data_IF_995644569765
#
_entry.id   IF_995644569765
#
_cell.length_a   1.000
_cell.length_b   1.000
_cell.length_c   1.000
_cell.angle_alpha   90.00
_cell.angle_beta   90.00
_cell.angle_gamma   90.00
#
_symmetry.space_group_name_H-M   'P 1'
#
loop_
_entity.id
_entity.type
_entity.pdbx_description
1 polymer ?
#
# COMPACT_ATOMS: atom_id res chain seq x y z
N UNK A 1 1.10 2.32 4.17
CA UNK A 1 0.12 1.57 3.69
C UNK A 1 1.39 1.22 2.45
N UNK A 2 2.46 1.54 1.84
CA UNK A 2 3.07 1.41 0.99
C UNK A 2 4.07 0.39 0.88
N UNK A 3 4.68 0.33 2.11
CA UNK A 3 5.36 -1.14 2.67
C UNK A 3 4.54 -2.68 2.88
N UNK A 4 3.21 -2.64 2.72
CA UNK A 4 2.51 -3.28 2.71
C UNK A 4 2.00 -3.94 1.17
N UNK A 5 2.27 -3.33 0.74
CA UNK A 5 2.20 -3.29 -0.94
C UNK A 5 3.47 -3.96 -1.50
N UNK A 6 4.38 -3.46 -1.43
CA UNK A 6 5.93 -3.90 -1.16
C UNK A 6 5.62 -5.31 -0.63
N UNK A 7 5.51 -5.81 0.70
CA UNK A 7 5.25 -7.35 1.10
C UNK A 7 4.58 -7.79 0.39
N UNK A 8 2.96 -7.65 -0.25
CA UNK A 8 2.50 -7.71 -1.04
C UNK A 8 3.04 -8.62 -2.07
N UNK A 9 4.01 -7.66 -2.60
CA UNK A 9 4.76 -7.85 -4.65
C UNK A 9 6.01 -8.83 -3.83
N UNK A 10 6.02 -9.47 -2.56
CA UNK A 10 7.40 -9.99 -2.58
C UNK A 10 8.74 -9.26 -2.74
N UNK A 11 8.32 -7.78 -2.27
CA UNK A 11 9.35 -6.84 -2.64
C UNK A 11 10.12 -6.55 -1.01
N UNK A 12 10.97 -6.93 -0.48
CA UNK A 12 11.77 -6.65 0.88
C UNK A 12 10.96 -7.20 2.16
N UNK A 13 10.95 -9.18 1.30
CA UNK A 13 9.31 -10.08 2.25
C UNK A 13 9.48 -10.29 3.50
N UNK A 14 9.94 -8.91 4.83
CA UNK A 14 9.55 -9.31 6.30
C UNK A 14 8.43 -8.04 6.14
N UNK A 15 7.26 -8.81 6.95
CA UNK A 15 6.18 -7.64 7.34
C UNK A 15 6.78 -7.06 8.45
N UNK A 16 7.80 -7.23 8.93
CA UNK A 16 8.42 -6.25 10.30
C UNK A 16 9.46 -4.97 9.90
N UNK A 17 8.82 -4.75 8.51
CA UNK A 17 9.75 -4.00 7.39
C UNK A 17 8.52 -2.78 7.25
N UNK A 18 7.58 -3.23 7.73
CA UNK A 18 6.09 -2.42 8.20
C UNK A 18 6.83 -1.10 8.88
N UNK A 19 7.49 -0.25 9.25
CA UNK A 19 7.89 0.84 9.78
C UNK A 19 7.10 1.54 10.11
N UNK A 20 6.21 2.20 8.70
CA UNK A 20 5.63 3.40 8.90
C UNK A 20 6.10 4.49 8.31
N UNK A 21 7.68 4.46 8.13
CA UNK A 21 9.07 5.04 7.78
C UNK A 21 9.04 4.90 6.04
N UNK A 22 8.82 6.36 5.20
CA UNK A 22 9.41 6.54 3.99
C UNK A 22 10.96 6.55 4.08
N UNK A 23 11.56 5.67 4.17
CA UNK A 23 13.50 5.87 4.34
C UNK A 23 13.79 5.00 3.10
N UNK A 24 15.33 5.17 2.44
CA UNK A 24 16.23 4.52 1.53
C UNK A 24 15.62 3.37 1.29
N UNK A 25 15.36 2.65 2.06
CA UNK A 25 15.03 0.88 1.95
C UNK A 25 13.49 1.07 0.82
N UNK A 26 12.59 1.77 1.63
CA UNK A 26 11.68 1.86 0.98
C UNK A 26 11.78 2.45 -0.48
N UNK A 27 12.26 3.55 -0.23
CA UNK A 27 12.55 3.78 -1.88
C UNK A 27 13.23 3.06 -2.98
N UNK A 28 13.96 2.34 -2.20
CA UNK A 28 14.25 1.18 -3.17
C UNK A 28 13.59 -0.35 -4.02
N UNK A 29 12.90 -0.05 -2.66
CA UNK A 29 11.95 -1.07 -3.04
C UNK A 29 10.95 -0.75 -3.73
N UNK A 30 10.02 0.11 -3.50
CA UNK A 30 9.43 1.09 -4.43
C UNK A 30 9.81 1.53 -5.90
N UNK A 31 11.38 1.90 -6.39
CA UNK A 31 11.74 1.79 -7.65
C UNK A 31 11.49 0.20 -8.26
N UNK A 32 12.17 -1.24 -7.54
CA UNK A 32 12.00 -1.99 -8.16
C UNK A 32 10.54 -2.81 -8.44
N UNK A 33 9.64 -2.33 -7.33
CA UNK A 33 8.12 -2.42 -7.74
C UNK A 33 8.01 -1.88 -9.50
N UNK A 34 8.14 -0.35 -8.96
CA UNK A 34 8.10 0.37 -10.31
C UNK A 34 8.30 -0.20 -11.55
N UNK A 35 9.44 -0.53 -11.63
CA UNK A 35 10.07 -1.16 -12.59
C UNK A 35 9.15 -2.26 -13.26
N UNK A 36 9.05 -3.13 -12.02
CA UNK A 36 8.28 -4.34 -12.51
C UNK A 36 6.79 -4.11 -13.17
N UNK A 37 5.89 -2.66 -12.70
CA UNK A 37 5.13 -2.48 -13.31
C UNK A 37 5.26 -1.42 -14.70
N UNK A 38 6.40 -1.30 -15.41
CA UNK A 38 6.81 -0.68 -16.39
C UNK A 38 6.65 0.61 -15.92
N UNK A 39 6.73 1.35 -14.94
CA UNK A 39 6.83 2.57 -14.39
C UNK A 39 7.82 3.28 -14.09
N UNK A 40 8.30 4.80 -14.22
CA UNK A 40 9.43 5.34 -13.72
C UNK A 40 9.79 4.92 -12.80
N UNK A 41 11.30 4.48 -12.62
CA UNK A 41 11.86 4.12 -11.24
C UNK A 41 12.42 5.42 -10.40
N UNK A 42 11.38 6.31 -10.07
CA UNK A 42 11.93 7.50 -9.24
C UNK A 42 11.88 7.18 -7.84
N UNK A 43 11.39 6.43 -7.45
CA UNK A 43 11.03 5.46 -6.09
C UNK A 43 10.18 6.42 -5.23
N UNK A 44 9.29 7.24 -6.10
CA UNK A 44 8.47 8.23 -5.17
C UNK A 44 7.14 7.56 -5.39
N UNK A 45 6.31 7.42 -4.64
CA UNK A 45 4.95 6.93 -4.61
C UNK A 45 4.08 8.16 -4.76
N UNK A 46 3.96 8.28 -6.39
CA UNK A 46 2.98 9.47 -7.16
C UNK A 46 1.52 8.89 -7.19
N UNK A 47 0.73 9.51 -8.28
CA UNK A 47 -0.44 9.23 -8.88
C UNK A 47 -0.45 7.84 -9.80
N UNK A 48 0.20 7.61 -10.72
CA UNK A 48 0.81 6.79 -11.24
C UNK A 48 1.01 5.56 -10.93
N UNK A 49 1.53 5.27 -9.45
CA UNK A 49 2.15 4.25 -8.80
C UNK A 49 0.44 4.11 -8.17
N UNK A 50 -0.24 4.54 -7.46
CA UNK A 50 -1.35 4.45 -6.90
C UNK A 50 -2.29 4.11 -8.01
N UNK A 51 -2.67 4.47 -9.05
CA UNK A 51 -3.52 3.99 -10.02
C UNK A 51 -3.23 2.44 -10.36
N UNK A 52 -1.93 2.23 -10.65
CA UNK A 52 -1.50 0.88 -11.00
C UNK A 52 -1.54 -0.49 -9.75
N UNK A 53 -1.18 0.76 -8.15
CA UNK A 53 -1.90 0.03 -7.41
C UNK A 53 -3.35 -0.84 -6.76
N UNK A 54 -4.13 0.27 -7.33
CA UNK A 54 -5.94 0.60 -7.52
C UNK A 54 -6.11 -0.60 -8.26
N UNK A 55 -5.71 -0.75 -9.41
CA UNK A 55 -6.17 -1.43 -10.60
C UNK A 55 -5.99 -2.94 -9.89
N UNK A 56 -5.02 -3.60 -8.85
CA UNK A 56 -4.89 -4.65 -8.14
C UNK A 56 -5.83 -4.71 -6.77
N UNK A 57 -6.52 -4.26 -6.61
CA UNK A 57 -7.81 -3.53 -5.50
C UNK A 57 -9.61 -4.73 -6.17
N UNK A 58 -9.17 -5.96 -5.41
CA UNK A 58 -10.44 -6.22 -5.80
C UNK A 58 -11.83 -5.96 -4.84
N UNK A 59 -13.22 -5.39 -5.27
CA UNK A 59 -13.78 -5.50 -4.29
C UNK A 59 -14.02 -6.73 -3.73
N UNK A 60 -14.22 -6.49 -2.36
CA UNK A 60 -14.86 -7.63 -1.62
C UNK A 60 -16.33 -7.41 -0.77
N UNK A 61 -16.37 -6.23 0.10
CA UNK A 61 -17.86 -5.53 0.84
C UNK A 61 -17.75 -4.52 1.42
N UNK A 62 -18.70 -4.35 1.27
CA UNK A 62 -19.25 -2.41 1.70
C UNK A 62 -20.12 -2.00 0.40
N UNK A 63 -19.29 -0.32 -0.01
CA UNK A 63 -19.16 0.46 -1.07
C UNK A 63 -18.79 1.08 -1.22
N UNK A 64 -18.37 1.27 -2.61
CA UNK A 64 -17.10 1.88 -3.18
C UNK A 64 -17.32 3.56 -3.44
N UNK A 65 -18.94 3.81 -2.80
CA UNK A 65 -19.54 5.16 -2.57
C UNK A 65 -18.50 5.89 -1.60
N UNK A 66 -18.49 7.45 -1.60
CA UNK A 66 -17.71 8.55 -0.83
C UNK A 66 -18.51 8.30 0.51
N UNK A 67 -17.56 8.06 1.75
CA UNK A 67 -18.61 8.59 2.59
C UNK A 67 -18.76 6.74 3.55
N UNK A 68 -18.97 5.99 2.45
CA UNK A 68 -19.49 4.38 3.02
C UNK A 68 -17.66 3.54 2.95
N UNK A 69 -17.96 2.50 3.78
CA UNK A 69 -17.38 1.50 4.63
C UNK A 69 -16.42 0.55 2.82
N UNK A 70 -15.56 0.80 2.77
CA UNK A 70 -15.09 -0.56 1.60
C UNK A 70 -14.15 -1.32 1.70
N UNK A 71 -14.68 -3.09 1.89
CA UNK A 71 -13.50 -3.89 1.81
C UNK A 71 -13.11 -3.89 0.55
N UNK A 72 -11.51 -4.53 0.49
CA UNK A 72 -10.65 -4.50 -0.68
C UNK A 72 -9.80 -5.24 -0.63
N UNK A 73 -9.57 -6.23 -1.37
CA UNK A 73 -8.48 -7.14 -1.03
C UNK A 73 -7.34 -6.69 -2.20
N UNK A 74 -5.99 -6.26 -1.64
CA UNK A 74 -5.07 -5.99 -2.70
C UNK A 74 -4.18 -7.20 -2.69
N UNK A 75 -4.22 -7.29 -4.07
CA UNK A 75 -3.81 -8.88 -4.65
C UNK A 75 -2.33 -8.26 -5.51
N UNK A 76 -1.18 -8.79 -4.54
CA UNK A 76 0.32 -8.43 -5.15
C UNK A 76 0.47 -9.95 -5.85
N UNK A 77 1.86 -9.91 -5.95
CA UNK A 77 2.05 -11.44 -6.93
C UNK A 77 2.65 -12.39 -6.10
N UNK A 78 2.92 -12.02 -4.82
CA UNK A 78 3.37 -13.08 -3.88
C UNK A 78 2.52 -13.41 -2.58
N UNK A 79 1.08 -12.16 -2.29
CA UNK A 79 1.07 -12.27 -1.19
C UNK A 79 -0.81 -11.25 -1.82
N UNK A 80 -1.83 -11.72 -1.05
CA UNK A 80 -2.50 -11.13 -0.90
C UNK A 80 -2.69 -10.18 0.56
N UNK A 81 -2.81 -9.19 0.59
CA UNK A 81 -3.29 -7.92 1.65
C UNK A 81 -5.06 -7.83 1.88
N UNK A 82 -5.33 -7.89 2.88
CA UNK A 82 -7.49 -7.44 3.03
C UNK A 82 -6.52 -5.70 3.67
N UNK A 83 -7.71 -4.84 2.82
CA UNK A 83 -7.61 -3.60 3.28
C UNK A 83 -8.87 -3.08 3.29
N UNK A 84 -8.98 -2.37 4.08
CA UNK A 84 -10.77 -1.47 4.70
C UNK A 84 -10.54 0.19 4.78
N UNK A 85 -11.08 0.44 3.91
CA UNK A 85 -11.17 2.37 3.62
C UNK A 85 -12.76 2.09 4.67
N UNK A 86 -12.66 3.30 5.68
CA UNK A 86 -13.30 3.81 6.64
C UNK A 86 -14.35 5.05 6.14
N UNK A 87 -14.92 5.57 6.74
CA UNK A 87 -16.06 6.40 6.16
C UNK A 87 -15.68 7.68 6.13
N UNK A 88 -14.00 7.96 6.48
CA UNK A 88 -13.74 9.19 6.35
C UNK A 88 -12.24 8.64 4.88
N UNK A 89 -12.62 7.79 4.36
CA UNK A 89 -11.78 7.57 3.31
C UNK A 89 -10.20 6.92 3.55
N UNK A 90 -9.78 6.45 4.59
CA UNK A 90 -8.52 6.33 5.18
C UNK A 90 -8.69 4.94 5.00
N UNK A 91 -7.61 4.19 4.32
CA UNK A 91 -6.91 3.14 4.54
C UNK A 91 -6.66 2.42 5.87
N UNK A 92 -7.29 0.87 6.16
CA UNK A 92 -6.61 0.04 7.46
C UNK A 92 -6.21 -0.93 6.85
N UNK A 93 -5.54 -1.66 7.18
CA UNK A 93 -4.64 -2.98 6.50
C UNK A 93 -4.28 -3.57 8.21
N UNK A 94 -4.35 -4.85 7.94
CA UNK A 94 -3.60 -5.96 9.50
C UNK A 94 -2.50 -5.81 8.95
N UNK A 95 -1.70 -6.11 9.96
CA UNK A 95 0.08 -6.13 10.20
C UNK A 95 0.01 -7.72 10.26
N UNK A 96 1.59 -8.03 10.33
CA UNK A 96 1.96 -9.54 10.92
C UNK A 96 1.44 -9.63 11.99
N UNK A 97 1.35 -9.01 12.99
CA UNK A 97 1.39 -9.13 14.22
C UNK A 97 -0.41 -9.25 14.45
N UNK A 98 -1.19 -9.10 13.30
CA UNK A 98 -3.10 -8.96 13.53
C UNK A 98 -3.54 -8.06 14.02
N UNK A 99 -2.20 -6.45 14.13
CA UNK A 99 -2.94 -5.13 14.28
C UNK A 99 -3.27 -4.40 13.43
N UNK A 100 -4.32 -3.50 13.38
CA UNK A 100 -4.95 -2.81 12.31
C UNK A 100 -4.31 -1.55 12.66
N UNK A 101 -3.56 -1.00 11.19
CA UNK A 101 -3.02 -0.16 10.71
C UNK A 101 -3.92 0.70 10.56
N UNK A 102 -3.57 2.30 10.36
CA UNK A 102 -4.05 2.99 9.25
C UNK A 102 -3.11 3.65 8.38
N UNK A 103 -3.57 3.33 7.30
CA UNK A 103 -2.48 4.04 6.18
C UNK A 103 -2.38 5.23 6.08
N UNK A 104 -1.43 5.96 6.65
CA UNK A 104 -1.54 7.27 6.39
C UNK A 104 -0.24 7.57 5.19
N UNK A 105 -0.58 8.14 4.20
CA UNK A 105 0.78 9.01 3.35
C UNK A 105 0.49 10.40 4.35
N UNK A 106 0.09 10.68 5.01
CA UNK A 106 -0.05 12.33 5.52
C UNK A 106 0.70 12.78 7.02
N UNK A 107 0.99 11.59 7.82
CA UNK A 107 2.26 11.80 8.41
C UNK A 107 3.80 10.65 7.74
N UNK A 108 4.59 11.98 7.81
CA UNK A 108 6.16 11.73 7.17
C UNK A 108 5.91 11.30 6.26
N UNK A 109 6.07 11.86 4.96
CA UNK A 109 6.50 12.18 3.64
C UNK A 109 6.22 13.39 3.09
N UNK A 110 7.13 14.34 3.60
CA UNK A 110 8.12 15.43 3.49
C UNK A 110 8.93 15.90 4.10
N UNK A 111 10.13 15.96 4.12
CA UNK A 111 11.20 17.33 4.40
C UNK A 111 12.23 17.08 3.63
N UNK A 112 11.80 17.94 2.58
CA UNK A 112 12.45 19.19 1.93
C UNK A 112 13.94 18.41 1.22
#
# INVERSE_FOLDING_TARGET
MWQSILWAEGINASRDSVDGVFGDRTAEATRILQDRWGLTKDGVVGKGTFAEAGDRLEYRDGSTFRGEKLGVTYRGSKYAIWLYRDVQGRYQFRDGNGDMRIAGYDHWTCTT
#
